data_IF_915102629748
#
_entry.id   IF_915102629748
#
_cell.length_a   1.000
_cell.length_b   1.000
_cell.length_c   1.000
_cell.angle_alpha   90.00
_cell.angle_beta   90.00
_cell.angle_gamma   90.00
#
_symmetry.space_group_name_H-M   'P 1'
#
loop_
_entity.id
_entity.type
_entity.pdbx_description
1 polymer ?
#
# COMPACT_ATOMS: atom_id res chain seq x y z
N UNK A 1 -1.40 -0.09 21.40
CA UNK A 1 -3.23 -0.78 19.83
C UNK A 1 -2.21 -0.60 18.73
N UNK A 2 -2.32 -1.73 17.53
CA UNK A 2 -1.88 -2.20 16.70
C UNK A 2 -3.31 -1.69 15.29
N UNK A 3 -2.68 -1.31 14.54
CA UNK A 3 -3.37 -0.46 13.26
C UNK A 3 -2.63 -1.77 12.34
N UNK A 4 -3.39 -1.72 11.69
CA UNK A 4 -2.89 -2.61 10.22
C UNK A 4 -3.81 -2.02 8.45
N UNK A 5 -2.55 -1.62 7.94
CA UNK A 5 -3.24 -0.68 6.75
C UNK A 5 -2.80 -1.45 5.59
N UNK A 6 -4.11 -1.44 4.52
CA UNK A 6 -3.43 -2.16 3.43
C UNK A 6 -3.82 -0.81 2.41
N UNK A 7 -2.46 -0.22 1.73
CA UNK A 7 -2.28 0.71 0.52
C UNK A 7 -2.80 0.35 -0.39
N UNK A 8 -3.67 1.33 -1.41
CA UNK A 8 -3.94 0.88 -2.89
C UNK A 8 -3.58 2.57 -3.30
N UNK A 9 -3.87 2.93 -4.50
CA UNK A 9 -2.92 3.68 -5.77
C UNK A 9 -3.71 5.53 -4.84
N UNK A 10 -5.04 5.12 -4.73
CA UNK A 10 -5.88 6.18 -4.36
C UNK A 10 -6.52 6.23 -3.11
N UNK A 11 -6.49 5.08 -2.50
CA UNK A 11 -7.59 5.11 -1.26
C UNK A 11 -6.89 3.64 -0.42
N UNK A 12 -6.48 4.01 0.72
CA UNK A 12 -6.30 3.17 1.65
C UNK A 12 -7.31 2.74 3.14
N UNK A 13 -7.25 1.52 3.37
CA UNK A 13 -8.16 1.07 4.62
C UNK A 13 -7.36 0.35 5.61
N UNK A 14 -7.55 1.45 6.97
CA UNK A 14 -7.01 0.87 8.40
C UNK A 14 -8.06 0.01 8.98
N UNK A 15 -7.73 -0.57 10.31
CA UNK A 15 -8.54 -1.47 11.06
C UNK A 15 -7.75 -1.12 12.33
N UNK A 16 -8.01 -1.14 13.41
CA UNK A 16 -7.49 -1.08 14.64
C UNK A 16 -7.96 -2.36 16.02
N UNK A 17 -7.10 -2.35 16.73
CA UNK A 17 -6.68 -3.93 17.68
C UNK A 17 -6.13 -3.72 18.52
N UNK A 18 -6.50 -4.51 19.51
CA UNK A 18 -5.52 -4.14 20.84
C UNK A 18 -4.57 -5.36 20.58
N UNK A 19 -3.37 -5.34 21.64
CA UNK A 19 -2.62 -6.35 22.12
C UNK A 19 -2.80 -8.17 21.67
N UNK A 20 -4.07 -8.20 22.01
CA UNK A 20 -4.50 -9.50 22.19
C UNK A 20 -5.44 -9.63 20.91
N UNK A 21 -5.62 -8.89 19.99
CA UNK A 21 -6.13 -9.36 18.31
C UNK A 21 -7.51 -8.59 18.75
N UNK A 22 -8.09 -8.17 19.84
CA UNK A 22 -9.54 -7.85 19.93
C UNK A 22 -9.77 -6.86 18.43
N UNK A 23 -10.72 -6.33 17.82
CA UNK A 23 -11.19 -5.45 17.00
C UNK A 23 -11.56 -4.35 17.74
N UNK A 24 -10.87 -2.81 17.58
CA UNK A 24 -11.10 -1.62 18.66
C UNK A 24 -12.28 -0.96 17.71
N UNK A 25 -11.88 -1.25 15.99
CA UNK A 25 -12.88 -0.54 15.07
C UNK A 25 -13.38 -1.45 13.94
N UNK A 26 -14.49 -0.34 13.51
CA UNK A 26 -14.16 -0.85 12.13
C UNK A 26 -13.25 -0.46 10.63
N UNK A 27 -13.48 -1.09 9.74
CA UNK A 27 -12.62 -0.49 8.93
C UNK A 27 -12.46 0.65 8.05
N UNK A 28 -12.02 1.65 8.60
CA UNK A 28 -11.62 2.74 8.08
C UNK A 28 -11.15 3.33 6.86
N UNK A 29 -11.79 3.94 6.36
CA UNK A 29 -11.33 4.45 4.46
C UNK A 29 -10.63 5.65 4.95
N UNK A 30 -9.64 6.06 4.03
CA UNK A 30 -8.98 7.17 4.21
C UNK A 30 -8.47 7.32 2.41
N UNK A 31 -8.56 9.19 1.61
CA UNK A 31 -7.60 9.00 0.51
C UNK A 31 -5.94 9.08 0.43
N UNK A 32 -4.95 9.05 -0.51
CA UNK A 32 -3.95 9.30 -0.35
C UNK A 32 -3.79 10.96 -0.99
N UNK A 33 -4.27 11.59 0.15
CA UNK A 33 -4.33 12.92 0.29
C UNK A 33 -3.93 13.57 2.11
N UNK A 34 -3.58 14.70 1.87
CA UNK A 34 -3.26 15.68 2.95
C UNK A 34 -4.42 15.27 3.99
N UNK A 35 -5.99 16.22 3.64
CA UNK A 35 -7.20 15.87 4.10
C UNK A 35 -7.50 14.13 4.56
N UNK A 36 -6.94 13.71 3.57
CA UNK A 36 -7.15 12.06 4.10
C UNK A 36 -6.39 11.71 5.21
N UNK A 37 -5.04 12.05 5.50
CA UNK A 37 -4.23 12.32 6.01
C UNK A 37 -4.76 12.62 7.85
N UNK A 38 -4.83 13.79 7.26
CA UNK A 38 -5.53 14.29 8.81
C UNK A 38 -6.89 13.87 8.95
N UNK A 39 -7.75 13.21 8.35
CA UNK A 39 -9.40 12.09 9.05
C UNK A 39 -7.99 11.09 9.59
N UNK A 40 -7.35 10.38 8.94
CA UNK A 40 -7.10 9.46 9.67
C UNK A 40 -6.23 9.20 10.84
N UNK A 41 -5.56 10.53 11.43
CA UNK A 41 -5.04 11.50 12.39
C UNK A 41 -6.33 11.22 13.76
N UNK A 42 -7.37 12.22 12.83
CA UNK A 42 -8.96 11.97 13.89
C UNK A 42 -8.94 11.27 14.20
N UNK A 43 -9.46 10.38 13.45
CA UNK A 43 -10.20 8.55 13.52
C UNK A 43 -9.09 8.04 14.71
N UNK A 44 -7.60 8.08 14.52
CA UNK A 44 -6.47 7.51 15.75
C UNK A 44 -6.71 8.17 16.50
N UNK A 45 -6.84 9.68 17.01
CA UNK A 45 -6.99 10.44 18.25
C UNK A 45 -8.43 9.76 18.79
N UNK A 46 -9.07 9.35 18.23
CA UNK A 46 -10.70 9.72 18.85
C UNK A 46 -10.92 7.79 18.89
N UNK A 47 -10.11 6.40 18.53
CA UNK A 47 -10.01 5.55 18.82
C UNK A 47 -8.70 5.15 20.52
N UNK A 48 -7.81 6.21 20.21
CA UNK A 48 -7.30 6.02 21.56
C UNK A 48 -7.94 6.81 22.37
N UNK A 49 -8.34 7.64 22.64
CA UNK A 49 -9.34 8.47 23.90
C UNK A 49 -10.15 7.09 23.89
N UNK A 50 -10.95 6.82 23.39
CA UNK A 50 -12.42 6.32 23.50
C UNK A 50 -11.51 4.74 24.17
N UNK A 51 -10.45 4.16 24.21
CA UNK A 51 -9.51 3.08 24.31
C UNK A 51 -8.76 3.07 25.40
N UNK A 52 -8.68 3.96 26.10
CA UNK A 52 -7.32 4.52 27.36
C UNK A 52 -5.94 3.65 26.14
N UNK A 53 -6.06 4.32 25.11
CA UNK A 53 -4.25 3.64 24.58
C UNK A 53 -3.56 4.64 24.05
N UNK A 54 -2.65 4.61 24.82
CA UNK A 54 -0.75 5.40 24.47
C UNK A 54 -0.47 5.27 23.47
N UNK A 55 -0.11 3.86 23.08
CA UNK A 55 0.90 3.32 22.67
C UNK A 55 0.08 2.39 21.04
N UNK A 56 1.14 3.10 19.78
CA UNK A 56 0.27 2.86 18.84
C UNK A 56 1.63 2.59 18.11
N UNK A 57 0.88 1.12 17.27
CA UNK A 57 2.32 0.75 16.46
C UNK A 57 0.85 0.43 14.75
N UNK A 58 1.66 1.03 13.76
CA UNK A 58 0.93 1.04 12.45
C UNK A 58 1.75 0.03 11.45
N UNK A 59 1.38 -0.98 11.00
CA UNK A 59 1.73 -2.40 10.16
C UNK A 59 1.18 -1.94 8.81
N UNK A 60 2.30 -2.20 7.80
CA UNK A 60 1.56 -2.07 6.31
C UNK A 60 2.43 -3.27 5.60
N UNK A 61 1.99 -3.94 4.47
CA UNK A 61 2.63 -4.35 3.27
C UNK A 61 3.19 -3.19 2.43
N UNK A 62 4.25 -3.29 2.22
CA UNK A 62 5.32 -2.66 1.11
C UNK A 62 4.81 -3.10 -0.13
N UNK A 63 3.54 -2.32 -0.76
CA UNK A 63 3.07 -2.56 -1.91
C UNK A 63 3.48 -1.25 -2.47
N UNK A 64 4.59 -1.51 -3.69
CA UNK A 64 4.73 -0.11 -5.08
C UNK A 64 5.42 0.29 -3.93
N UNK A 65 5.17 1.84 -4.32
CA UNK A 65 5.23 3.27 -3.64
C UNK A 65 4.31 3.79 -2.45
N UNK A 66 3.29 3.79 -2.45
CA UNK A 66 2.32 4.26 -2.23
C UNK A 66 2.26 4.42 -0.37
N UNK A 67 2.97 3.28 0.13
CA UNK A 67 3.05 3.79 2.07
C UNK A 67 4.17 4.98 1.73
N UNK A 68 5.01 5.59 1.30
CA UNK A 68 6.16 6.18 0.73
C UNK A 68 5.26 7.65 1.74
N UNK A 69 4.78 8.43 1.14
CA UNK A 69 3.85 9.57 1.38
C UNK A 69 3.17 9.54 3.14
N UNK A 70 2.66 8.45 3.44
CA UNK A 70 2.27 8.28 4.55
C UNK A 70 3.12 7.76 5.58
N UNK A 71 3.98 7.11 5.12
CA UNK A 71 5.28 7.10 6.26
C UNK A 71 5.92 7.84 6.66
N UNK A 72 6.15 9.30 5.89
CA UNK A 72 6.76 10.27 5.96
C UNK A 72 5.97 11.32 7.10
N UNK A 73 4.50 11.09 6.75
CA UNK A 73 3.83 11.58 7.46
C UNK A 73 3.45 10.88 9.23
N UNK A 74 3.32 10.03 9.35
CA UNK A 74 3.45 9.34 10.37
C UNK A 74 4.98 9.23 10.77
N UNK A 75 6.15 9.78 10.59
CA UNK A 75 7.39 10.09 11.03
C UNK A 75 7.71 11.80 11.34
N UNK A 76 6.75 12.28 10.65
CA UNK A 76 6.74 13.73 11.40
C UNK A 76 5.77 14.06 12.52
N UNK A 77 4.74 12.90 12.52
CA UNK A 77 4.05 12.78 13.77
C UNK A 77 4.77 11.83 15.17
N UNK A 78 5.81 11.09 14.93
CA UNK A 78 6.50 10.37 15.86
C UNK A 78 5.32 8.94 16.18
N UNK A 79 4.81 8.71 15.38
CA UNK A 79 4.29 7.77 15.01
C UNK A 79 4.86 6.47 14.68
N UNK A 80 4.92 5.10 15.24
CA UNK A 80 5.61 4.26 15.04
C UNK A 80 5.55 3.36 14.19
N UNK A 81 5.62 3.13 12.82
CA UNK A 81 5.31 2.50 11.24
C UNK A 81 6.41 1.35 11.15
N UNK A 82 5.88 0.37 11.08
CA UNK A 82 6.64 -1.03 10.14
C UNK A 82 5.81 -1.96 9.31
N UNK A 83 7.01 -2.61 8.49
CA UNK A 83 6.37 -3.49 7.23
C UNK A 83 6.40 -4.92 7.73
N UNK A 84 5.19 -5.48 7.14
CA UNK A 84 5.04 -7.30 7.34
C UNK A 84 5.58 -7.91 5.94
N UNK A 85 6.45 -8.68 5.56
CA UNK A 85 6.52 -9.84 4.98
C UNK A 85 5.75 -9.92 3.91
N UNK A 86 5.03 -9.44 2.85
CA UNK A 86 3.88 -9.64 1.84
C UNK A 86 3.63 -11.41 1.52
N UNK A 87 4.81 -12.32 1.45
CA UNK A 87 4.83 -13.76 1.90
C UNK A 87 4.29 -14.25 2.91
N UNK A 88 4.36 -13.36 4.02
CA UNK A 88 3.66 -13.86 5.32
C UNK A 88 2.29 -13.50 5.58
N UNK A 89 1.92 -12.23 5.15
CA UNK A 89 0.66 -11.61 4.29
C UNK A 89 -0.20 -13.05 3.53
N UNK A 90 0.59 -13.27 2.72
CA UNK A 90 -0.07 -14.33 1.44
C UNK A 90 -0.56 -15.54 2.15
N UNK A 91 0.24 -16.35 2.77
CA UNK A 91 0.43 -17.49 3.95
C UNK A 91 -0.99 -17.11 4.48
N UNK A 92 -0.80 -16.12 6.00
CA UNK A 92 -1.59 -16.30 6.62
C UNK A 92 -3.15 -16.26 6.31
N UNK A 93 -3.19 -15.26 4.70
CA UNK A 93 -4.56 -15.40 3.68
C UNK A 93 -4.84 -16.61 4.16
N UNK A 94 -4.26 -17.43 3.43
CA UNK A 94 -4.37 -18.78 3.00
C UNK A 94 -4.80 -19.61 4.09
N UNK A 95 -4.37 -19.87 4.97
CA UNK A 95 -4.59 -20.83 6.09
C UNK A 95 -5.82 -19.79 6.99
N UNK A 96 -6.36 -18.57 7.30
CA UNK A 96 -7.88 -17.57 7.17
C UNK A 96 -8.67 -18.03 6.83
N UNK A 97 -8.43 -18.01 5.66
CA UNK A 97 -9.23 -18.36 4.35
C UNK A 97 -9.34 -19.85 3.33
N UNK A 98 -10.53 -20.66 3.63
CA UNK A 98 -10.65 -21.46 1.99
C UNK A 98 -10.91 -21.08 0.90
N UNK A 99 -11.50 -19.63 0.84
CA UNK A 99 -11.54 -18.72 -0.43
C UNK A 99 -10.90 -17.74 -0.58
N UNK A 100 -10.39 -17.86 -1.74
CA UNK A 100 -9.45 -17.17 -2.67
C UNK A 100 -10.22 -15.89 -3.24
N UNK A 101 -11.48 -15.41 -2.11
CA UNK A 101 -11.69 -13.69 -2.66
C UNK A 101 -10.94 -13.06 -2.60
N UNK A 102 -10.45 -12.43 -3.03
CA UNK A 102 -9.44 -10.96 -2.82
C UNK A 102 -10.89 -9.83 -2.06
N UNK A 103 -10.42 -9.62 -1.21
CA UNK A 103 -11.55 -8.58 -0.39
C UNK A 103 -10.39 -7.77 0.34
N UNK A 104 -10.21 -6.61 -0.17
CA UNK A 104 -9.41 -5.21 0.59
C UNK A 104 -10.00 -4.91 2.05
N UNK A 105 -11.02 -5.60 2.29
CA UNK A 105 -11.53 -5.23 3.69
C UNK A 105 -10.87 -6.22 4.77
N UNK A 106 -10.49 -7.30 4.12
CA UNK A 106 -9.69 -8.36 5.36
C UNK A 106 -8.31 -8.51 5.69
N UNK A 107 -7.40 -7.40 4.49
CA UNK A 107 -6.01 -7.30 4.23
C UNK A 107 -5.39 -6.44 5.56
N UNK A 108 -6.33 -5.54 6.11
CA UNK A 108 -5.49 -4.64 7.45
C UNK A 108 -5.69 -5.67 8.19
N UNK A 109 -6.37 -6.66 8.63
CA UNK A 109 -7.03 -7.47 9.72
C UNK A 109 -5.33 -8.55 9.59
N UNK A 110 -5.19 -8.94 8.93
CA UNK A 110 -4.02 -10.03 8.62
C UNK A 110 -2.76 -9.25 8.45
N UNK A 111 -2.85 -8.03 8.37
CA UNK A 111 -1.64 -7.33 8.52
C UNK A 111 -1.22 -6.77 10.17
N UNK A 112 -2.22 -6.53 11.13
CA UNK A 112 -2.48 -6.16 12.26
C UNK A 112 -1.90 -7.39 13.02
N UNK A 113 -2.76 -8.75 12.80
CA UNK A 113 -2.30 -9.79 13.38
C UNK A 113 -0.47 -10.58 13.55
N UNK A 114 -0.10 -10.25 11.98
CA UNK A 114 1.30 -10.46 11.78
C UNK A 114 2.10 -9.44 12.71
N UNK A 115 2.05 -8.01 12.67
CA UNK A 115 2.19 -7.24 13.55
C UNK A 115 2.81 -7.62 15.25
N UNK A 116 0.93 -8.22 15.98
CA UNK A 116 1.22 -7.80 17.27
C UNK A 116 1.98 -9.85 17.57
N UNK A 117 1.56 -10.30 16.20
CA UNK A 117 2.75 -11.82 16.50
C UNK A 117 4.65 -11.15 16.62
N UNK A 118 5.06 -9.83 16.53
CA UNK A 118 6.23 -9.98 16.16
C UNK A 118 6.91 -9.81 15.01
N UNK A 119 6.05 -10.21 13.95
CA UNK A 119 6.41 -10.54 12.61
C UNK A 119 6.33 -9.26 11.89
N UNK A 120 7.14 -8.28 11.81
CA UNK A 120 7.53 -7.39 11.43
C UNK A 120 9.00 -6.65 11.08
N UNK A 121 9.32 -5.71 10.27
CA UNK A 121 10.45 -4.84 9.78
C UNK A 121 10.15 -3.58 9.81
N UNK A 122 10.90 -3.31 10.80
CA UNK A 122 11.13 -1.33 10.65
C UNK A 122 11.72 -1.16 9.56
N UNK A 123 11.23 0.04 8.53
CA UNK A 123 11.54 0.33 7.12
C UNK A 123 12.48 1.37 7.50
N UNK A 124 13.23 1.05 6.54
CA UNK A 124 14.32 2.60 6.60
C UNK A 124 13.17 3.51 5.75
N UNK A 125 12.98 4.56 6.19
CA UNK A 125 12.58 5.70 5.13
C UNK A 125 13.60 6.72 4.75
N UNK A 126 13.94 6.79 3.69
CA UNK A 126 15.25 7.67 3.29
C UNK A 126 14.87 9.06 3.46
N UNK A 127 15.75 9.61 3.89
CA UNK A 127 16.25 11.48 4.43
C UNK A 127 16.48 11.99 3.55
N UNK A 128 16.03 13.53 2.95
CA UNK A 128 17.36 14.09 2.53
C UNK A 128 17.40 13.85 1.35
N UNK A 129 18.54 13.83 0.56
CA UNK A 129 18.73 13.49 -1.13
C UNK A 129 18.65 12.23 -1.44
N UNK A 130 18.73 11.31 -0.49
CA UNK A 130 17.91 9.93 -0.61
C UNK A 130 17.20 9.86 -0.60
N UNK A 131 15.82 10.35 -0.23
CA UNK A 131 14.84 10.41 -0.34
C UNK A 131 14.69 11.67 -2.08
N UNK A 132 15.29 12.04 -2.43
CA UNK A 132 14.75 13.16 -3.78
C UNK A 132 15.41 11.84 -5.07
N UNK A 133 16.47 10.97 -4.85
CA UNK A 133 17.51 10.08 -5.65
C UNK A 133 16.21 9.27 -5.36
N UNK A 134 15.96 8.94 -4.78
CA UNK A 134 14.74 7.36 -5.07
C UNK A 134 14.12 7.75 -5.75
N UNK A 135 13.05 9.48 -5.46
CA UNK A 135 12.06 9.85 -6.33
C UNK A 135 12.24 10.00 -8.08
N UNK A 136 13.61 10.38 -8.33
CA UNK A 136 14.41 10.55 -9.56
C UNK A 136 14.88 8.99 -10.32
N UNK A 137 14.92 8.26 -9.18
CA UNK A 137 15.14 6.73 -9.79
C UNK A 137 13.95 6.29 -10.15
N UNK A 138 12.71 6.33 -9.40
CA UNK A 138 11.33 5.64 -10.16
C UNK A 138 11.09 6.45 -10.95
N UNK A 139 11.01 7.93 -11.22
CA UNK A 139 10.61 8.46 -12.34
C UNK A 139 11.34 8.01 -13.54
N UNK A 140 12.59 7.71 -13.15
CA UNK A 140 13.56 7.25 -14.61
C UNK A 140 13.33 5.89 -15.36
N UNK A 141 12.83 5.30 -14.12
CA UNK A 141 12.38 3.37 -13.97
C UNK A 141 10.92 3.52 -14.87
N UNK A 142 10.17 4.49 -15.11
CA UNK A 142 8.61 4.72 -15.39
C UNK A 142 9.05 5.51 -16.86
N UNK A 143 9.60 6.26 -16.91
CA UNK A 143 10.13 6.96 -18.31
C UNK A 143 10.20 5.77 -19.37
N UNK A 144 11.37 4.91 -18.88
CA UNK A 144 12.51 3.71 -19.59
C UNK A 144 11.11 2.68 -19.84
N UNK A 145 10.38 2.66 -19.27
CA UNK A 145 9.10 1.57 -19.69
C UNK A 145 8.19 1.68 -20.33
N UNK A 146 7.63 3.21 -19.98
CA UNK A 146 6.80 3.50 -21.68
C UNK A 146 7.28 4.26 -22.91
N UNK A 147 9.02 4.30 -22.78
CA UNK A 147 9.94 3.98 -23.88
C UNK A 147 9.58 2.82 -24.12
N UNK A 148 10.24 1.75 -23.68
CA UNK A 148 10.03 0.31 -24.49
C UNK A 148 8.57 0.05 -24.80
N UNK A 149 7.34 0.22 -24.26
CA UNK A 149 6.21 -0.15 -24.73
C UNK A 149 6.24 0.38 -25.63
N UNK A 150 6.26 2.30 -25.94
CA UNK A 150 6.33 2.58 -26.88
C UNK A 150 7.03 2.38 -28.24
N UNK A 151 7.87 1.78 -27.98
CA UNK A 151 8.89 0.65 -29.02
C UNK A 151 8.57 -0.48 -29.37
N UNK A 152 7.92 -1.26 -28.64
CA UNK A 152 7.26 -2.37 -28.95
C UNK A 152 6.23 -2.24 -29.41
N UNK A 153 5.10 -1.47 -29.39
CA UNK A 153 4.18 -1.13 -29.65
C UNK A 153 4.31 -0.75 -31.60
N UNK A 154 5.19 0.02 -31.78
CA UNK A 154 5.90 0.95 -32.90
C UNK A 154 6.58 -0.83 -33.60
N UNK A 155 6.76 -1.20 -33.50
CA UNK A 155 7.22 -2.21 -33.78
C UNK A 155 6.26 -3.28 -34.30
N UNK A 156 5.29 -3.87 -33.58
CA UNK A 156 3.96 -4.55 -33.65
C UNK A 156 3.14 -3.94 -35.42
N UNK A 157 3.26 -2.21 -35.02
CA UNK A 157 2.32 -1.53 -36.54
C UNK A 157 3.12 -1.83 -37.50
N UNK A 158 4.91 -1.80 -37.41
CA UNK A 158 5.80 -2.07 -38.61
C UNK A 158 5.27 -3.60 -38.82
N UNK A 159 5.23 -4.80 -38.09
CA UNK A 159 5.21 -5.90 -38.40
C UNK A 159 3.60 -5.66 -39.47
N UNK A 160 2.79 -5.25 -39.02
CA UNK A 160 1.79 -5.51 -39.18
C UNK A 160 1.37 -4.94 -40.94
N UNK A 161 2.09 -3.55 -40.88
CA UNK A 161 1.92 -2.65 -42.38
C UNK A 161 2.89 -3.36 -43.11
N UNK A 162 3.70 -4.78 -43.16
CA UNK A 162 3.96 -5.62 -43.74
C UNK A 162 4.07 -6.89 -44.75
N UNK A 163 2.55 -6.87 -44.52
CA UNK A 163 1.72 -8.17 -45.01
C UNK A 163 0.70 -6.97 -46.05
N UNK A 164 0.53 -7.16 -47.32
CA UNK A 164 -0.33 -6.76 -48.31
C UNK A 164 -1.72 -7.80 -47.48
N UNK A 165 -2.25 -6.81 -46.61
CA UNK A 165 -3.82 -7.02 -47.02
C UNK A 165 -4.78 -6.11 -45.67
N UNK A 166 -5.11 -5.07 -46.62
CA UNK A 166 -6.33 -4.60 -45.51
C UNK A 166 -6.80 -4.85 -44.99
N UNK A 167 -7.01 -4.78 -43.40
CA UNK A 167 -7.72 -5.20 -42.45
C UNK A 167 -7.48 -4.01 -41.08
N UNK A 168 -8.55 -2.68 -41.51
CA UNK A 168 -8.75 -2.12 -40.31
C UNK A 168 -9.55 -2.57 -38.70
N UNK A 169 -8.52 -2.96 -37.86
CA UNK A 169 -9.17 -3.12 -37.12
C UNK A 169 -8.47 -2.23 -35.92
N UNK A 170 -9.90 -1.32 -35.93
CA UNK A 170 -10.33 -0.23 -34.79
C UNK A 170 -10.24 -1.03 -33.29
N UNK A 171 -8.64 -1.18 -32.48
CA UNK A 171 -8.91 -1.34 -31.13
C UNK A 171 -9.43 0.12 -30.20
N UNK A 172 -10.42 -0.03 -29.57
CA UNK A 172 -10.83 0.80 -28.61
C UNK A 172 -9.67 0.74 -27.68
N UNK A 173 -8.87 1.58 -27.26
CA UNK A 173 -8.36 2.15 -25.82
C UNK A 173 -9.59 1.43 -24.84
#
# INVERSE_FOLDING_TARGET
MVIGIDFSSETHYARAFDWRGLELSKVFKFESTSCGFENFSEWLTEICKTNQKDNIIIGAEPTGHYWFTLAEYLKEHDIKFVFVNPMHVKRTKELDDNHPSKNDRKDPKVIAKLVIEGRYLIPYIPEDIYAELRIMNENRMRINRDSLNKSKIRTHYRLVQGSDSYCLVRVFL
#
